data_IF_738867111450
#
_entry.id   IF_738867111450
#
_cell.length_a   1.000
_cell.length_b   1.000
_cell.length_c   1.000
_cell.angle_alpha   90.00
_cell.angle_beta   90.00
_cell.angle_gamma   90.00
#
_symmetry.space_group_name_H-M   'P 1'
#
loop_
_entity.id
_entity.type
_entity.pdbx_description
1 polymer ?
#
# COMPACT_ATOMS: atom_id res chain seq x y z
N UNK A 1 6.73 3.02 4.81
CA UNK A 1 8.03 2.73 5.55
C UNK A 1 8.40 3.89 6.05
N UNK A 2 9.10 4.91 4.91
CA UNK A 2 9.76 6.27 5.54
C UNK A 2 8.93 7.32 6.20
N UNK A 3 7.34 7.26 6.13
CA UNK A 3 6.42 7.89 7.15
C UNK A 3 6.45 7.48 8.22
N UNK A 4 6.42 6.00 8.62
CA UNK A 4 6.30 5.84 10.11
C UNK A 4 7.38 6.07 10.63
N UNK A 5 8.68 5.85 10.01
CA UNK A 5 9.73 6.10 10.53
C UNK A 5 9.76 7.77 11.02
N UNK A 6 9.57 8.46 10.02
CA UNK A 6 9.53 10.00 10.33
C UNK A 6 8.53 10.51 11.30
N UNK A 7 6.68 9.87 11.16
CA UNK A 7 5.79 10.28 13.01
C UNK A 7 6.30 9.58 14.11
N UNK A 8 7.38 8.14 13.91
CA UNK A 8 7.63 7.64 15.38
C UNK A 8 8.61 8.55 15.73
N UNK A 9 10.23 9.17 14.98
CA UNK A 9 10.67 9.39 15.34
C UNK A 9 10.92 10.92 15.39
N UNK A 10 10.50 11.52 14.47
CA UNK A 10 10.59 12.92 13.65
C UNK A 10 8.85 13.25 14.10
N UNK A 11 8.31 13.52 15.12
CA UNK A 11 6.76 13.81 14.51
C UNK A 11 6.60 15.37 13.98
N UNK A 12 7.38 16.32 14.46
CA UNK A 12 7.65 17.60 14.03
C UNK A 12 7.24 17.80 12.91
N UNK A 13 7.49 16.72 11.48
CA UNK A 13 7.22 16.98 10.54
C UNK A 13 6.18 16.08 9.75
N UNK A 14 5.26 15.75 10.43
CA UNK A 14 3.78 15.01 10.09
C UNK A 14 2.83 15.86 10.16
N UNK A 15 1.87 15.77 9.64
CA UNK A 15 0.90 16.58 10.28
C UNK A 15 -0.31 15.45 9.35
N UNK A 16 -0.86 15.13 10.70
CA UNK A 16 -2.31 14.04 10.16
C UNK A 16 -2.48 13.27 11.62
N UNK A 17 -3.40 11.54 11.34
CA UNK A 17 -3.61 11.12 11.94
C UNK A 17 -2.39 10.95 13.43
N UNK A 18 -3.03 11.26 14.78
CA UNK A 18 -1.58 11.09 15.65
C UNK A 18 -0.43 11.93 15.87
N UNK A 19 -0.67 13.47 15.01
CA UNK A 19 0.53 14.28 14.98
C UNK A 19 0.60 15.11 15.75
N UNK A 20 -0.37 15.27 17.24
CA UNK A 20 -0.80 16.11 17.94
C UNK A 20 -0.32 17.43 17.46
N UNK A 21 -0.56 17.64 16.33
CA UNK A 21 -0.47 19.40 16.37
C UNK A 21 -1.93 20.12 16.54
N UNK A 22 -1.22 21.69 17.52
CA UNK A 22 -2.09 22.04 18.15
C UNK A 22 -1.94 23.33 16.89
N UNK A 23 -3.20 24.29 16.21
CA UNK A 23 -2.81 25.42 16.05
C UNK A 23 -2.98 25.85 14.36
N UNK A 24 -2.63 26.29 13.55
CA UNK A 24 -2.75 26.89 12.03
C UNK A 24 -1.71 25.37 11.68
N UNK A 25 -2.28 24.20 10.84
CA UNK A 25 -1.83 23.00 10.28
C UNK A 25 -1.00 23.75 8.84
N UNK A 26 -1.48 25.00 8.32
CA UNK A 26 -0.95 25.17 6.81
C UNK A 26 0.61 26.18 7.44
N UNK A 27 0.77 26.84 8.30
CA UNK A 27 1.94 27.24 9.21
C UNK A 27 2.54 26.21 9.47
N UNK A 28 2.23 25.24 10.09
CA UNK A 28 2.93 23.91 10.37
C UNK A 28 3.43 23.32 9.80
N UNK A 29 2.69 23.01 8.12
CA UNK A 29 3.86 22.17 7.28
C UNK A 29 4.76 23.11 6.91
N UNK A 30 4.42 24.72 6.27
CA UNK A 30 5.31 25.47 5.99
C UNK A 30 6.70 25.20 6.60
N UNK A 31 6.62 25.43 7.51
CA UNK A 31 7.65 25.87 8.92
C UNK A 31 8.48 24.66 8.58
N UNK A 32 8.14 23.41 8.40
CA UNK A 32 8.80 22.07 8.76
C UNK A 32 9.00 21.54 7.42
N UNK A 33 9.11 22.21 6.15
CA UNK A 33 9.68 21.91 5.17
C UNK A 33 10.49 21.58 4.94
N UNK A 34 11.65 20.61 4.19
CA UNK A 34 10.92 20.07 3.08
C UNK A 34 9.66 18.56 4.10
N UNK A 35 9.92 18.10 5.11
CA UNK A 35 10.24 16.91 5.89
C UNK A 35 8.24 16.84 5.90
N UNK A 36 7.75 17.95 5.93
CA UNK A 36 5.93 17.42 5.70
C UNK A 36 5.71 17.63 4.46
N UNK A 37 5.83 17.35 3.42
CA UNK A 37 5.77 16.81 1.81
C UNK A 37 6.16 15.34 2.30
N UNK A 38 7.31 15.38 2.58
CA UNK A 38 8.06 13.66 2.46
C UNK A 38 7.29 12.91 3.62
N UNK A 39 6.31 13.29 4.86
CA UNK A 39 5.65 12.52 5.85
C UNK A 39 4.27 12.50 4.39
N UNK A 40 3.69 12.70 3.65
CA UNK A 40 2.21 12.45 2.87
C UNK A 40 2.95 11.41 1.60
N UNK A 41 3.81 10.75 2.40
CA UNK A 41 4.16 9.18 1.02
C UNK A 41 3.04 8.35 0.48
N UNK A 42 1.84 8.58 1.61
CA UNK A 42 0.65 7.21 1.44
C UNK A 42 0.26 7.45 -0.37
N UNK A 43 0.82 8.39 -1.09
CA UNK A 43 0.84 8.45 -2.76
C UNK A 43 1.49 6.85 -3.08
N UNK A 44 2.46 6.95 -2.50
CA UNK A 44 3.25 5.26 -2.81
C UNK A 44 2.52 4.10 -3.09
N UNK A 45 1.75 3.93 -1.44
CA UNK A 45 0.62 2.95 -0.94
C UNK A 45 -0.58 2.69 -2.03
N UNK A 46 -0.82 3.82 -2.40
CA UNK A 46 -2.44 3.87 -3.32
C UNK A 46 -2.07 3.85 -4.55
N UNK A 47 -0.62 4.49 -4.99
CA UNK A 47 -0.21 3.46 -6.46
C UNK A 47 -0.31 2.08 -6.25
N UNK A 48 0.25 1.11 -5.36
CA UNK A 48 0.48 -0.27 -5.02
C UNK A 48 -1.33 -0.55 -5.24
N UNK A 49 -2.27 -0.17 -4.58
CA UNK A 49 -3.74 -0.13 -4.74
C UNK A 49 -4.29 -0.43 -6.72
N UNK A 50 -3.79 0.68 -6.92
CA UNK A 50 -4.16 1.36 -8.27
C UNK A 50 -3.46 0.20 -9.61
N UNK A 51 -1.99 -0.55 -9.35
CA UNK A 51 -1.66 -1.18 -9.94
C UNK A 51 -1.81 -2.23 -9.77
N UNK A 52 -2.92 -2.77 -8.34
CA UNK A 52 -3.51 -4.13 -8.36
C UNK A 52 -4.95 -4.48 -9.67
N UNK A 53 -5.50 -3.40 -9.17
CA UNK A 53 -6.68 -3.10 -10.52
C UNK A 53 -6.10 -3.21 -11.74
N UNK A 54 -5.10 -2.35 -11.91
CA UNK A 54 -4.47 -2.42 -13.12
C UNK A 54 -4.44 -3.44 -14.00
N UNK A 55 -3.27 -4.44 -12.56
CA UNK A 55 -3.12 -5.91 -13.64
C UNK A 55 -4.32 -6.74 -13.39
N UNK A 56 -5.20 -6.89 -12.77
CA UNK A 56 -6.42 -7.19 -12.98
C UNK A 56 -7.05 -7.48 -14.07
N UNK A 57 -7.21 -6.35 -14.42
CA UNK A 57 -8.01 -5.69 -16.01
C UNK A 57 -6.98 -5.95 -17.10
N UNK A 58 -5.77 -5.96 -16.77
CA UNK A 58 -4.76 -6.72 -18.13
C UNK A 58 -4.71 -7.68 -18.21
N UNK A 59 -4.99 -8.52 -16.89
CA UNK A 59 -4.98 -10.45 -17.09
C UNK A 59 -6.06 -10.78 -18.07
N UNK A 60 -7.11 -9.74 -17.34
CA UNK A 60 -8.59 -10.66 -17.71
C UNK A 60 -8.64 -10.04 -19.10
N UNK A 61 -8.37 -8.94 -19.72
CA UNK A 61 -8.33 -8.53 -21.44
C UNK A 61 -7.23 -9.54 -22.09
N UNK A 62 -6.83 -10.01 -21.66
CA UNK A 62 -4.84 -11.11 -22.06
C UNK A 62 -5.66 -12.71 -22.28
N UNK A 63 -6.80 -12.52 -21.39
CA UNK A 63 -7.41 -13.34 -21.39
C UNK A 63 -8.45 -13.70 -22.51
N UNK A 64 -8.74 -12.89 -23.52
CA UNK A 64 -9.91 -12.59 -24.63
C UNK A 64 -11.14 -12.20 -23.44
N UNK A 65 -10.95 -11.73 -22.33
CA UNK A 65 -12.51 -11.30 -21.32
C UNK A 65 -12.98 -12.82 -20.66
N UNK A 66 -12.33 -13.70 -20.37
CA UNK A 66 -12.74 -14.85 -19.42
C UNK A 66 -12.72 -14.60 -18.02
N UNK A 67 -14.14 -14.86 -17.92
CA UNK A 67 -14.24 -14.81 -16.07
C UNK A 67 -13.80 -15.65 -15.36
N UNK A 68 -13.05 -17.06 -15.86
CA UNK A 68 -12.53 -17.68 -14.98
C UNK A 68 -11.18 -17.49 -14.34
N UNK A 69 -10.25 -16.62 -15.22
CA UNK A 69 -9.13 -16.02 -14.91
C UNK A 69 -9.51 -14.89 -13.80
N UNK A 70 -10.58 -14.27 -13.82
CA UNK A 70 -10.94 -13.64 -12.41
C UNK A 70 -11.61 -14.36 -10.97
N UNK A 71 -12.25 -15.33 -11.15
CA UNK A 71 -12.88 -16.25 -10.48
C UNK A 71 -11.61 -17.00 -9.79
N UNK A 72 -10.49 -17.42 -10.30
CA UNK A 72 -9.01 -18.02 -9.99
C UNK A 72 -8.28 -17.46 -9.20
N UNK A 73 -8.74 -15.41 -9.41
CA UNK A 73 -7.56 -14.90 -8.91
C UNK A 73 -8.52 -14.81 -7.38
N UNK A 74 -9.43 -13.91 -7.88
CA UNK A 74 -10.55 -14.44 -6.46
C UNK A 74 -10.31 -15.18 -5.42
N UNK A 75 -10.93 -16.39 -6.07
CA UNK A 75 -9.95 -17.56 -5.13
C UNK A 75 -8.96 -17.51 -4.35
N UNK A 76 -7.74 -17.16 -4.83
CA UNK A 76 -6.59 -16.83 -4.43
C UNK A 76 -6.31 -15.82 -2.95
N UNK A 77 -6.99 -14.56 -3.66
CA UNK A 77 -6.58 -13.83 -3.06
C UNK A 77 -6.75 -13.62 -1.18
N UNK A 78 -7.73 -14.78 -1.04
CA UNK A 78 -7.66 -14.61 0.70
C UNK A 78 -6.48 -15.51 1.13
N UNK A 79 -6.35 -16.48 0.42
CA UNK A 79 -4.84 -17.79 1.04
C UNK A 79 -3.55 -17.22 0.80
N UNK A 80 -3.73 -15.99 -0.23
CA UNK A 80 -2.40 -15.79 -0.47
C UNK A 80 -2.04 -14.61 0.44
N UNK A 81 -2.77 -14.22 0.90
CA UNK A 81 -2.69 -12.88 2.33
C UNK A 81 -2.67 -13.68 3.85
N UNK A 82 -3.35 -15.15 3.70
CA UNK A 82 -4.27 -14.78 5.11
C UNK A 82 -3.20 -15.44 5.95
N UNK A 83 -1.88 -16.29 5.61
CA UNK A 83 -0.80 -16.81 6.85
C UNK A 83 0.13 -15.46 6.48
N UNK A 84 0.55 -14.69 6.18
CA UNK A 84 1.87 -14.03 6.35
C UNK A 84 0.67 -12.92 7.47
N UNK A 85 -0.31 -12.24 6.84
CA UNK A 85 -1.33 -11.70 7.83
C UNK A 85 -1.43 -12.54 9.22
N UNK A 86 -1.66 -13.45 9.38
CA UNK A 86 -2.46 -14.05 10.69
C UNK A 86 -0.89 -14.08 11.23
N UNK A 87 -0.05 -14.17 10.81
CA UNK A 87 1.47 -14.35 11.85
C UNK A 87 1.91 -12.91 12.24
N UNK A 88 1.74 -12.17 11.41
CA UNK A 88 2.21 -10.35 11.65
C UNK A 88 1.32 -10.12 12.63
N UNK A 89 -0.10 -10.70 12.74
CA UNK A 89 -1.31 -10.50 13.74
C UNK A 89 -0.89 -10.91 15.35
N UNK A 90 -0.53 -12.18 14.59
CA UNK A 90 0.13 -12.82 16.38
C UNK A 90 1.05 -12.69 16.71
N UNK A 91 2.12 -12.27 15.63
CA UNK A 91 3.63 -11.73 16.41
C UNK A 91 3.21 -10.37 17.17
N UNK A 92 2.41 -9.78 16.38
CA UNK A 92 2.40 -8.39 16.89
C UNK A 92 2.00 -8.04 18.24
N UNK A 93 0.71 -8.96 18.59
CA UNK A 93 0.27 -8.92 19.69
C UNK A 93 1.10 -9.58 20.68
N UNK A 94 1.62 -10.47 20.68
CA UNK A 94 2.38 -11.41 21.55
C UNK A 94 3.79 -10.69 22.09
N UNK A 95 4.68 -10.23 20.86
CA UNK A 95 5.67 -9.25 21.15
C UNK A 95 5.30 -7.82 22.08
N UNK A 96 3.91 -7.15 21.82
CA UNK A 96 3.45 -6.16 22.25
C UNK A 96 3.35 -6.64 23.91
N UNK A 97 2.68 -7.62 24.47
CA UNK A 97 1.97 -8.56 25.50
C UNK A 97 3.33 -8.48 26.08
N UNK A 98 4.52 -9.16 26.03
CA UNK A 98 6.03 -9.77 26.46
C UNK A 98 6.73 -8.27 26.45
N UNK A 99 6.15 -6.73 25.77
CA UNK A 99 6.99 -5.59 26.74
C UNK A 99 8.07 -5.53 25.52
N UNK A 100 8.08 -6.58 24.29
CA UNK A 100 9.59 -6.41 23.05
C UNK A 100 8.69 -5.12 22.81
N UNK A 101 7.49 -4.97 21.87
CA UNK A 101 7.06 -3.65 21.08
C UNK A 101 6.75 -2.62 22.25
N UNK A 102 7.91 -1.36 22.78
CA UNK A 102 8.21 -0.62 23.45
C UNK A 102 7.11 0.78 22.38
N UNK A 103 5.72 0.90 22.29
CA UNK A 103 5.32 1.87 21.65
C UNK A 103 5.65 3.24 22.90
N UNK A 104 4.98 3.28 24.01
CA UNK A 104 5.41 3.89 24.75
C UNK A 104 6.66 4.50 25.13
N UNK A 105 7.55 3.81 24.50
CA UNK A 105 8.58 4.07 25.37
C UNK A 105 9.91 4.46 24.17
N UNK A 106 8.72 4.79 22.99
CA UNK A 106 9.26 5.57 21.70
C UNK A 106 8.74 6.73 21.93
N UNK A 107 7.31 6.83 22.67
CA UNK A 107 6.80 8.12 22.76
C UNK A 107 7.40 9.29 23.23
N UNK A 108 8.16 8.68 24.69
CA UNK A 108 8.55 9.49 25.66
C UNK A 108 9.59 10.13 25.03
N UNK A 109 10.32 9.35 24.17
CA UNK A 109 11.48 10.03 24.18
C UNK A 109 11.66 10.84 22.66
N UNK A 110 10.23 10.98 22.04
CA UNK A 110 10.33 11.78 20.63
C UNK A 110 9.08 12.31 20.80
N UNK A 111 7.95 12.38 21.64
CA UNK A 111 7.14 13.38 22.05
C UNK A 111 5.68 12.54 20.68
N UNK A 112 6.11 11.57 20.01
CA UNK A 112 5.07 10.88 19.13
C UNK A 112 4.21 10.66 19.88
N UNK A 113 2.72 11.43 19.45
CA UNK A 113 1.57 11.38 19.84
C UNK A 113 0.88 9.95 19.05
N UNK A 114 1.22 9.76 17.46
CA UNK A 114 1.59 8.44 16.94
C UNK A 114 1.52 7.21 17.50
N UNK A 115 2.47 7.13 18.47
CA UNK A 115 3.20 5.42 18.83
C UNK A 115 2.14 5.50 20.15
N UNK A 116 1.55 6.22 20.91
CA UNK A 116 0.43 6.46 21.91
C UNK A 116 -0.40 5.70 21.31
N UNK A 117 -1.13 6.41 20.10
CA UNK A 117 -1.97 6.12 19.50
C UNK A 117 -2.72 4.70 18.53
N UNK A 118 -1.42 4.14 18.64
CA UNK A 118 -1.35 2.87 18.16
C UNK A 118 -1.33 1.72 18.96
N UNK A 119 -1.00 2.34 20.07
CA UNK A 119 -0.56 0.93 21.14
C UNK A 119 -2.32 0.22 21.01
N UNK A 120 -2.10 -1.18 21.12
CA UNK A 120 -3.41 -1.95 21.35
C UNK A 120 -4.20 -1.46 22.17
N UNK A 121 -5.47 -2.13 22.12
CA UNK A 121 -6.30 -1.78 23.51
C UNK A 121 -7.20 -2.98 24.25
N UNK A 122 -6.63 -3.87 23.33
CA UNK A 122 -6.98 -5.14 24.12
C UNK A 122 -5.90 -6.32 24.01
N UNK A 123 -6.13 -7.19 24.67
CA UNK A 123 -5.45 -8.28 24.43
C UNK A 123 -5.83 -9.66 24.74
N UNK A 124 -6.99 -9.77 24.75
CA UNK A 124 -7.92 -10.75 24.13
C UNK A 124 -7.60 -11.89 22.95
N UNK A 125 -7.11 -12.78 22.94
CA UNK A 125 -6.40 -14.10 22.68
C UNK A 125 -7.32 -14.50 21.30
N UNK A 126 -8.74 -14.24 21.51
CA UNK A 126 -10.05 -14.86 20.68
C UNK A 126 -9.97 -13.49 19.49
N UNK A 127 -10.40 -12.47 20.41
CA UNK A 127 -10.04 -11.15 19.58
C UNK A 127 -8.85 -10.89 18.29
N UNK A 128 -7.55 -11.27 18.51
CA UNK A 128 -6.65 -11.41 17.88
C UNK A 128 -6.57 -12.65 17.08
N UNK A 129 -6.66 -13.66 17.72
CA UNK A 129 -7.32 -14.93 16.35
C UNK A 129 -8.27 -14.49 15.23
N UNK A 130 -9.34 -13.65 15.98
CA UNK A 130 -10.20 -12.86 15.14
C UNK A 130 -10.16 -11.88 13.94
N UNK A 131 -9.33 -11.31 14.24
CA UNK A 131 -8.92 -9.97 13.85
C UNK A 131 -8.01 -10.66 12.41
N UNK A 132 -6.81 -11.49 12.97
CA UNK A 132 -5.94 -12.23 11.92
C UNK A 132 -6.96 -12.95 10.74
N UNK A 133 -7.99 -13.46 11.26
CA UNK A 133 -8.18 -14.42 10.08
C UNK A 133 -9.85 -13.59 9.58
N UNK A 134 -10.57 -12.53 10.15
CA UNK A 134 -11.13 -12.12 9.26
C UNK A 134 -11.31 -10.47 9.66
N UNK A 135 -11.38 -10.40 11.21
CA UNK A 135 -11.59 -8.69 11.22
C UNK A 135 -10.86 -7.68 10.15
N UNK A 136 -9.55 -8.32 10.00
CA UNK A 136 -8.52 -7.59 8.95
C UNK A 136 -9.05 -6.85 7.94
N UNK A 137 -9.44 -8.44 7.33
CA UNK A 137 -10.24 -8.09 5.78
C UNK A 137 -11.31 -7.30 5.67
N UNK A 138 -12.30 -7.82 6.56
CA UNK A 138 -13.85 -7.33 6.62
C UNK A 138 -14.46 -6.22 7.43
N UNK A 139 -13.77 -5.63 8.66
CA UNK A 139 -14.07 -5.10 9.31
C UNK A 139 -13.29 -3.83 9.66
N UNK A 140 -11.87 -3.55 8.42
CA UNK A 140 -10.91 -2.99 9.11
C UNK A 140 -10.33 -2.91 10.38
N UNK A 141 -10.51 -3.76 11.26
CA UNK A 141 -9.81 -3.81 12.58
C UNK A 141 -8.51 -4.82 12.82
N UNK A 142 -7.48 -3.32 13.17
CA UNK A 142 -6.00 -3.46 12.71
C UNK A 142 -5.46 -3.25 14.29
N UNK A 143 -6.06 -3.61 15.81
CA UNK A 143 -5.56 -3.17 16.83
C UNK A 143 -4.33 -4.01 16.97
N UNK A 144 -3.89 -5.01 16.85
CA UNK A 144 -2.51 -5.51 16.94
C UNK A 144 -1.30 -4.75 16.15
N UNK A 145 -1.89 -4.49 15.01
CA UNK A 145 -0.89 -4.34 13.71
C UNK A 145 -1.08 -2.86 13.35
N UNK A 146 -0.83 -1.78 13.24
CA UNK A 146 -1.43 -0.42 12.16
C UNK A 146 -1.44 -0.62 11.08
N UNK A 147 -0.69 -1.02 10.78
CA UNK A 147 -0.08 -1.15 9.09
C UNK A 147 -1.40 -1.64 8.49
N UNK A 148 -1.89 -3.19 8.73
CA UNK A 148 -2.46 -4.11 8.45
C UNK A 148 -3.92 -3.32 7.79
N UNK A 149 -4.32 -1.64 8.21
CA UNK A 149 -5.54 -1.25 7.50
C UNK A 149 -5.50 -1.23 6.05
N UNK A 150 -4.49 -0.90 5.26
CA UNK A 150 -4.16 -1.61 4.23
C UNK A 150 -4.74 -2.70 3.49
N UNK A 151 -4.55 -3.74 4.02
CA UNK A 151 -5.09 -5.47 3.45
C UNK A 151 -6.92 -4.81 3.77
N UNK A 152 -7.75 -4.09 4.35
CA UNK A 152 -9.33 -4.32 3.81
C UNK A 152 -8.94 -3.50 2.57
N UNK A 153 -8.41 -2.44 2.21
CA UNK A 153 -9.02 -1.69 1.05
C UNK A 153 -7.86 -2.52 0.08
N UNK A 154 -7.21 -3.27 0.19
CA UNK A 154 -6.72 -4.41 -0.78
C UNK A 154 -7.28 -5.06 -1.46
N UNK A 155 -8.09 -5.96 -0.13
CA UNK A 155 -9.13 -7.21 -0.15
C UNK A 155 -10.64 -6.48 -1.10
N UNK A 156 -10.78 -6.05 -0.53
CA UNK A 156 -12.37 -5.01 -0.69
C UNK A 156 -11.92 -4.68 -2.43
N UNK A 157 -10.93 -3.49 -2.39
CA UNK A 157 -10.79 -3.22 -3.27
C UNK A 157 -10.72 -4.22 -4.43
N UNK A 158 -9.63 -5.16 -4.34
CA UNK A 158 -9.65 -6.17 -5.52
C UNK A 158 -10.91 -7.08 -5.69
N UNK A 159 -11.86 -7.24 -4.75
CA UNK A 159 -13.10 -7.98 -5.13
C UNK A 159 -14.08 -7.09 -5.76
N UNK A 160 -14.40 -5.67 -5.53
CA UNK A 160 -15.13 -5.15 -6.28
C UNK A 160 -14.51 -5.13 -7.73
N UNK A 161 -12.98 -4.79 -8.20
CA UNK A 161 -12.73 -5.24 -9.23
C UNK A 161 -13.01 -5.89 -10.30
N UNK A 162 -13.15 -7.44 -9.09
CA UNK A 162 -13.45 -8.74 -9.63
C UNK A 162 -15.02 -8.51 -10.26
N UNK A 163 -15.72 -8.35 -9.47
CA UNK A 163 -17.61 -8.17 -9.38
C UNK A 163 -17.79 -7.26 -10.54
N UNK A 164 -17.29 -5.68 -10.65
CA UNK A 164 -17.55 -4.96 -11.70
C UNK A 164 -17.09 -5.78 -13.26
N UNK A 165 -16.00 -6.22 -13.38
CA UNK A 165 -15.49 -6.71 -14.77
C UNK A 165 -15.97 -8.05 -15.13
N UNK A 166 -16.62 -9.08 -13.90
CA UNK A 166 -17.73 -10.26 -14.01
C UNK A 166 -19.02 -10.02 -14.76
N UNK A 167 -19.08 -8.93 -14.15
CA UNK A 167 -21.00 -8.53 -14.42
C UNK A 167 -20.63 -7.36 -16.06
N UNK A 168 -19.60 -6.56 -15.89
CA UNK A 168 -19.68 -5.74 -16.72
C UNK A 168 -18.54 -5.21 -17.67
N UNK A 169 -18.02 -6.39 -17.65
CA UNK A 169 -16.59 -6.36 -18.53
C UNK A 169 -16.91 -7.17 -19.95
N UNK A 170 -17.98 -7.13 -20.05
CA UNK A 170 -18.51 -7.77 -21.66
C UNK A 170 -19.08 -7.45 -22.12
N UNK A 171 -20.04 -6.24 -21.53
CA UNK A 171 -21.16 -5.11 -22.21
C UNK A 171 -20.11 -4.36 -23.39
N UNK A 172 -21.16 -4.02 -24.50
CA UNK A 172 -20.47 -3.38 -25.78
C UNK A 172 -20.10 -2.51 -25.35
N UNK A 173 -20.31 -1.16 -24.58
CA UNK A 173 -19.66 -0.31 -23.95
C UNK A 173 -18.88 -0.09 -22.97
N UNK A 174 -17.30 -0.75 -23.17
CA UNK A 174 -16.85 -0.79 -22.02
C UNK A 174 -16.63 0.33 -20.81
N UNK A 175 -16.74 1.59 -21.36
CA UNK A 175 -16.66 2.25 -20.30
C UNK A 175 -17.71 2.53 -19.60
N UNK A 176 -19.02 2.04 -19.76
CA UNK A 176 -19.73 1.89 -19.12
C UNK A 176 -19.67 1.41 -17.65
N UNK A 177 -18.74 0.44 -17.60
CA UNK A 177 -18.27 -1.14 -17.01
C UNK A 177 -17.37 -0.04 -15.59
N UNK A 178 -16.63 0.89 -16.21
CA UNK A 178 -15.70 2.12 -14.92
C UNK A 178 -16.45 3.40 -14.86
N UNK A 179 -17.60 3.97 -15.52
CA UNK A 179 -18.55 4.48 -14.75
C UNK A 179 -19.26 3.77 -13.82
N UNK A 180 -19.95 2.61 -14.11
CA UNK A 180 -20.26 2.07 -12.65
C UNK A 180 -19.57 1.95 -11.95
N UNK A 181 -17.78 1.63 -12.10
CA UNK A 181 -17.30 1.36 -10.89
C UNK A 181 -17.19 2.54 -10.25
N UNK A 182 -16.39 3.48 -11.00
CA UNK A 182 -16.35 5.18 -10.42
C UNK A 182 -18.08 5.53 -9.48
N UNK A 183 -19.08 5.20 -9.84
CA UNK A 183 -20.43 5.64 -8.88
C UNK A 183 -20.68 4.61 -7.77
N UNK A 184 -19.77 3.44 -7.60
CA UNK A 184 -19.82 2.96 -6.37
C UNK A 184 -18.66 3.16 -5.68
N UNK A 185 -17.34 3.36 -6.52
CA UNK A 185 -16.17 3.93 -5.42
C UNK A 185 -16.43 5.58 -4.94
N UNK A 186 -17.59 6.48 -5.32
CA UNK A 186 -17.23 8.19 -4.60
C UNK A 186 -17.78 7.95 -3.43
N UNK A 187 -18.56 6.77 -3.14
CA UNK A 187 -19.33 6.75 -1.78
C UNK A 187 -17.99 6.44 -0.76
N UNK A 188 -17.28 5.61 -1.04
CA UNK A 188 -15.90 5.09 -0.51
C UNK A 188 -14.98 5.97 -1.25
N UNK A 189 -14.12 7.08 -0.88
CA UNK A 189 -12.68 7.49 -1.37
C UNK A 189 -11.70 6.84 -1.99
N UNK A 190 -11.32 5.82 -0.68
CA UNK A 190 -10.50 5.12 -1.02
C UNK A 190 -10.42 3.84 -1.71
N UNK A 191 -11.19 3.83 -2.54
CA UNK A 191 -11.71 2.80 -3.52
C UNK A 191 -11.43 3.30 -5.14
N UNK A 192 -11.48 4.59 -5.35
CA UNK A 192 -11.43 5.37 -6.64
C UNK A 192 -10.07 5.20 -7.47
N UNK A 193 -8.98 5.00 -6.56
CA UNK A 193 -7.84 4.85 -7.13
C UNK A 193 -7.88 3.15 -7.44
N UNK A 194 -8.38 2.16 -7.52
CA UNK A 194 -9.06 0.87 -7.91
C UNK A 194 -9.81 1.24 -9.36
N UNK A 195 -10.33 2.42 -9.59
CA UNK A 195 -10.72 2.71 -10.55
C UNK A 195 -10.06 3.46 -11.65
N UNK A 196 -9.26 4.37 -11.10
CA UNK A 196 -7.96 4.80 -11.76
C UNK A 196 -6.92 3.86 -12.47
N UNK A 197 -6.79 2.63 -11.50
CA UNK A 197 -6.06 1.80 -11.97
C UNK A 197 -6.55 0.73 -13.04
N UNK A 198 -8.17 0.60 -13.06
CA UNK A 198 -9.13 -0.40 -13.89
C UNK A 198 -8.94 0.35 -14.97
N UNK A 199 -9.01 1.78 -15.14
CA UNK A 199 -9.09 2.80 -16.36
C UNK A 199 -7.72 2.82 -17.06
N UNK A 200 -6.85 2.43 -16.49
CA UNK A 200 -5.42 2.58 -17.29
C UNK A 200 -4.73 1.38 -17.53
N UNK A 201 -5.32 0.33 -16.82
CA UNK A 201 -5.50 -1.31 -17.12
C UNK A 201 -5.87 -1.56 -18.53
N UNK A 202 -7.31 -0.64 -19.06
CA UNK A 202 -8.01 -0.82 -20.25
C UNK A 202 -7.14 -0.06 -21.39
N UNK A 203 -6.74 1.26 -21.16
CA UNK A 203 -5.96 2.09 -21.91
C UNK A 203 -4.72 1.47 -22.31
N UNK A 204 -3.74 0.99 -21.77
CA UNK A 204 -2.90 -0.21 -21.49
C UNK A 204 -2.88 -1.49 -22.45
N UNK A 205 -4.25 -2.10 -22.73
CA UNK A 205 -4.31 -2.85 -23.50
C UNK A 205 -5.05 -2.12 -25.59
N UNK A 206 -5.55 -1.20 -25.25
CA UNK A 206 -5.49 -0.20 -26.21
C UNK A 206 -4.12 0.17 -26.94
N UNK A 207 -3.12 0.74 -26.12
CA UNK A 207 -2.12 1.06 -26.63
C UNK A 207 -1.02 0.21 -27.40
N UNK A 208 -1.26 -1.33 -27.37
CA UNK A 208 -0.73 -2.35 -28.05
C UNK A 208 -0.54 -1.99 -29.24
N UNK A 209 -1.45 -0.76 -30.14
CA UNK A 209 -1.62 -1.23 -31.08
C UNK A 209 -0.82 0.02 -32.18
N UNK A 210 -0.01 1.41 -31.19
CA UNK A 210 -0.59 2.48 -32.15
C UNK A 210 0.74 3.60 -31.74
N UNK A 211 1.18 3.60 -30.02
CA UNK A 211 2.28 4.76 -29.65
C UNK A 211 3.28 4.86 -30.10
N UNK A 212 4.56 5.06 -31.01
CA UNK A 212 5.56 5.15 -31.65
C UNK A 212 6.38 6.56 -31.45
N UNK A 213 5.87 7.37 -30.57
CA UNK A 213 6.72 8.97 -30.91
C UNK A 213 7.45 9.68 -29.73
N UNK A 214 8.50 10.31 -30.15
CA UNK A 214 9.81 10.69 -29.29
C UNK A 214 8.74 11.87 -28.05
N UNK A 215 7.18 12.42 -28.69
CA UNK A 215 7.07 13.61 -27.85
C UNK A 215 6.52 12.78 -26.41
N UNK A 216 5.74 11.93 -26.69
CA UNK A 216 5.29 11.19 -25.81
C UNK A 216 5.87 10.70 -24.54
N UNK A 217 7.40 10.94 -24.50
CA UNK A 217 8.22 9.89 -23.10
C UNK A 217 8.13 11.64 -22.46
N UNK A 218 8.11 13.02 -22.87
CA UNK A 218 8.33 14.19 -22.46
C UNK A 218 7.21 14.31 -21.86
N UNK A 219 5.79 13.66 -22.24
CA UNK A 219 4.37 13.78 -22.05
C UNK A 219 4.75 12.77 -20.80
N UNK A 220 5.09 11.74 -20.85
CA UNK A 220 4.49 10.58 -19.98
C UNK A 220 6.07 10.76 -18.59
N UNK A 221 6.97 11.54 -18.48
CA UNK A 221 7.60 11.79 -17.28
C UNK A 221 6.51 13.65 -17.05
N UNK A 222 6.05 14.46 -17.74
CA UNK A 222 5.34 15.61 -17.16
C UNK A 222 4.15 14.92 -15.82
N UNK A 223 3.51 13.70 -16.73
CA UNK A 223 2.53 13.27 -15.80
C UNK A 223 2.84 12.42 -15.07
N UNK A 224 4.03 12.03 -14.60
CA UNK A 224 4.26 11.17 -13.39
C UNK A 224 4.93 12.67 -12.55
N UNK A 225 5.68 13.21 -12.89
CA UNK A 225 5.81 14.54 -12.28
C UNK A 225 4.61 15.29 -11.06
N UNK A 226 3.73 15.51 -12.14
CA UNK A 226 2.36 16.19 -12.06
C UNK A 226 1.23 14.94 -11.11
N UNK A 227 1.46 14.07 -10.98
CA UNK A 227 0.77 13.03 -10.14
C UNK A 227 1.40 12.40 -8.59
N UNK A 228 2.58 12.87 -9.13
CA UNK A 228 3.65 12.70 -7.56
C UNK A 228 3.45 14.38 -6.97
N UNK A 229 3.33 15.26 -6.90
CA UNK A 229 2.91 16.91 -7.01
C UNK A 229 1.27 16.68 -6.35
N UNK A 230 0.52 16.42 -6.89
CA UNK A 230 -0.88 15.85 -6.33
C UNK A 230 -1.12 15.49 -5.53
N UNK A 231 -0.20 13.70 -5.39
CA UNK A 231 -0.58 13.22 -4.18
C UNK A 231 0.10 13.74 -3.45
N UNK A 232 1.25 14.48 -3.28
CA UNK A 232 1.75 14.90 -2.09
C UNK A 232 1.31 15.91 -1.65
N UNK A 233 0.22 16.88 -2.03
CA UNK A 233 -0.52 17.86 -1.45
C UNK A 233 -0.98 17.33 0.13
N UNK A 234 -0.64 18.21 0.88
CA UNK A 234 -0.99 18.17 2.20
C UNK A 234 -2.20 18.64 2.52
N UNK A 235 -3.20 17.39 3.57
CA UNK A 235 -4.61 17.82 3.78
C UNK A 235 -4.74 19.28 3.91
N UNK A 236 -3.90 20.24 5.02
CA UNK A 236 -4.63 21.64 5.17
C UNK A 236 -4.72 22.82 4.00
N UNK A 237 -4.15 22.02 2.86
CA UNK A 237 -4.01 23.18 1.56
C UNK A 237 -5.31 22.34 0.51
N UNK A 238 -6.02 21.14 0.70
CA UNK A 238 -6.78 20.46 0.48
C UNK A 238 -8.15 21.71 0.20
N UNK A 239 -9.02 21.99 -1.20
CA UNK A 239 -10.42 22.54 -1.08
C UNK A 239 -11.15 22.05 -0.02
N UNK A 240 -12.46 22.43 0.01
CA UNK A 240 -13.67 21.97 1.38
C UNK A 240 -14.05 20.71 0.30
N UNK A 241 -14.40 19.57 0.91
CA UNK A 241 -14.96 18.65 -0.17
C UNK A 241 -14.09 17.68 -0.58
N UNK A 242 -13.05 17.92 -1.17
CA UNK A 242 -11.94 16.97 -1.32
C UNK A 242 -10.98 16.08 -0.40
N UNK A 243 -11.13 14.87 -0.67
CA UNK A 243 -9.85 14.13 0.41
C UNK A 243 -8.79 13.65 -0.12
N UNK A 244 -7.99 13.27 1.05
CA UNK A 244 -6.78 12.85 0.54
C UNK A 244 -6.65 11.88 -0.57
N UNK A 245 -7.85 10.84 -0.26
CA UNK A 245 -7.70 9.78 -1.60
C UNK A 245 -8.44 9.67 -2.41
N UNK A 246 -8.57 10.75 -2.55
CA UNK A 246 -9.31 11.73 -4.09
C UNK A 246 -8.40 11.92 -4.56
N UNK A 247 -6.88 12.79 -3.68
CA UNK A 247 -5.81 13.57 -4.45
C UNK A 247 -5.29 12.33 -5.08
N UNK A 248 -4.93 10.98 -4.14
CA UNK A 248 -4.14 10.16 -4.59
C UNK A 248 -4.47 9.40 -5.65
N UNK A 249 -6.07 9.17 -5.83
CA UNK A 249 -6.66 8.47 -6.96
C UNK A 249 -6.34 9.23 -8.11
N UNK A 250 -6.76 10.28 -8.33
CA UNK A 250 -5.71 11.29 -9.31
C UNK A 250 -4.29 11.28 -9.60
N UNK A 251 -3.71 11.31 -8.63
CA UNK A 251 -2.27 11.28 -8.55
C UNK A 251 -1.87 9.91 -9.49
N UNK A 252 -2.31 8.98 -8.99
CA UNK A 252 -2.34 7.35 -9.55
C UNK A 252 -2.11 7.24 -10.97
N UNK A 253 -3.50 8.04 -11.21
CA UNK A 253 -4.28 8.15 -12.63
C UNK A 253 -2.81 8.89 -13.32
N UNK A 254 -2.45 9.90 -13.14
CA UNK A 254 -1.48 10.79 -13.95
C UNK A 254 -0.34 9.58 -13.79
N UNK A 255 0.30 9.12 -12.99
CA UNK A 255 1.35 7.97 -12.55
C UNK A 255 1.16 7.01 -13.70
N UNK A 256 0.14 6.36 -13.52
CA UNK A 256 -0.07 5.02 -14.26
C UNK A 256 -0.28 5.74 -16.32
N UNK A 257 -1.10 6.74 -16.17
CA UNK A 257 -0.53 7.06 -17.44
C UNK A 257 0.80 7.59 -18.26
N UNK A 258 0.76 8.39 -17.38
CA UNK A 258 2.43 8.68 -17.60
C UNK A 258 3.80 7.52 -18.12
N UNK A 259 3.40 6.23 -17.30
CA UNK A 259 4.07 5.21 -17.36
C UNK A 259 3.41 4.48 -18.45
N UNK A 260 2.19 4.46 -18.53
CA UNK A 260 1.98 3.92 -20.11
C UNK A 260 2.46 4.52 -21.46
N UNK A 261 2.34 6.06 -21.37
CA UNK A 261 2.88 6.52 -22.34
C UNK A 261 4.60 7.52 -22.56
N UNK A 262 5.38 6.62 -21.56
CA UNK A 262 7.05 6.68 -21.44
C UNK A 262 7.66 5.20 -21.61
N UNK A 263 7.96 4.78 -22.37
CA UNK A 263 8.62 3.19 -22.15
C UNK A 263 9.88 3.32 -21.23
N UNK A 264 10.29 4.33 -21.39
CA UNK A 264 11.97 4.76 -21.08
C UNK A 264 11.40 4.85 -19.79
N UNK A 265 11.08 5.38 -18.94
CA UNK A 265 10.32 5.57 -17.32
C UNK A 265 10.00 3.60 -17.15
N UNK A 266 9.12 3.31 -18.18
CA UNK A 266 8.97 1.76 -17.81
C UNK A 266 9.51 1.00 -17.80
N UNK A 267 10.56 0.94 -18.63
CA UNK A 267 12.19 0.33 -18.74
C UNK A 267 13.17 0.39 -17.35
N UNK A 268 13.45 1.73 -16.96
CA UNK A 268 14.12 2.04 -15.95
C UNK A 268 13.40 1.70 -14.14
N UNK A 269 11.83 1.41 -14.38
CA UNK A 269 11.59 0.72 -13.03
C UNK A 269 11.40 -0.92 -13.28
N UNK A 270 11.78 -1.13 -14.54
CA UNK A 270 11.72 -3.01 -14.77
C UNK A 270 13.25 -3.42 -14.23
N UNK A 271 14.11 -2.27 -14.09
CA UNK A 271 15.25 -2.88 -13.43
C UNK A 271 15.46 -3.94 -12.14
N UNK A 272 16.24 -4.27 -12.57
CA UNK A 272 16.13 -6.27 -11.96
C UNK A 272 16.31 -5.56 -10.25
N UNK A 273 16.98 -4.39 -10.16
CA UNK A 273 16.90 -4.31 -8.34
C UNK A 273 15.53 -3.54 -7.90
N UNK A 274 14.83 -2.97 -8.82
CA UNK A 274 13.44 -2.70 -8.96
C UNK A 274 12.35 -3.92 -8.66
N UNK A 275 12.67 -4.72 -9.67
CA UNK A 275 11.64 -5.79 -9.56
C UNK A 275 12.40 -7.19 -8.53
N UNK A 276 13.36 -6.51 -7.72
CA UNK A 276 13.91 -8.01 -7.17
C UNK A 276 13.63 -7.05 -5.46
N UNK A 277 13.51 -5.35 -5.35
CA UNK A 277 12.57 -5.29 -3.93
C UNK A 277 11.34 -5.25 -4.17
N UNK A 278 10.93 -5.19 -4.94
CA UNK A 278 9.28 -4.93 -5.77
C UNK A 278 8.46 -6.56 -4.94
N UNK A 279 9.76 -7.49 -4.58
CA UNK A 279 9.14 -9.11 -4.50
C UNK A 279 8.78 -9.23 -2.99
N UNK A 280 9.77 -8.40 -2.06
CA UNK A 280 9.11 -8.41 -0.85
C UNK A 280 8.93 -7.17 -0.53
N UNK A 281 7.75 -6.36 -0.94
CA UNK A 281 7.56 -4.96 -0.83
C UNK A 281 6.16 -5.40 0.25
N UNK A 282 5.86 -6.37 0.43
CA UNK A 282 4.49 -6.82 1.07
C UNK A 282 5.15 -7.32 2.41
N UNK A 283 5.77 -7.97 2.59
CA UNK A 283 7.17 -8.35 3.58
C UNK A 283 7.27 -7.00 4.30
N UNK A 284 8.02 -6.03 3.43
CA UNK A 284 8.35 -4.59 4.17
C UNK A 284 7.42 -4.73 4.58
N UNK A 285 6.02 -4.06 4.26
CA UNK A 285 4.38 -3.54 4.78
C UNK A 285 4.97 -4.44 6.23
N UNK A 286 5.11 -5.72 6.16
CA UNK A 286 4.35 -6.34 7.62
C UNK A 286 5.42 -5.99 8.59
N UNK A 287 6.74 -6.25 8.57
CA UNK A 287 7.95 -6.28 9.05
C UNK A 287 8.56 -5.12 9.79
N UNK A 288 8.09 -3.66 8.66
CA UNK A 288 9.20 -2.32 9.51
C UNK A 288 8.96 -2.15 10.94
N UNK A 289 7.25 -2.24 11.00
CA UNK A 289 7.08 -2.01 12.32
C UNK A 289 7.47 -2.53 13.55
N UNK A 290 7.58 -4.18 13.15
CA UNK A 290 8.49 -4.54 14.41
C UNK A 290 9.94 -4.17 14.37
N UNK A 291 10.57 -3.67 13.55
CA UNK A 291 12.14 -3.25 13.72
C UNK A 291 11.79 -2.22 14.43
N UNK A 292 10.74 -1.32 13.88
CA UNK A 292 10.59 0.05 14.34
C UNK A 292 10.98 0.53 15.82
N UNK A 293 10.08 -0.39 16.52
CA UNK A 293 9.61 -0.50 17.90
C UNK A 293 10.59 -1.46 18.55
N UNK A 294 11.38 -2.23 18.17
CA UNK A 294 12.33 -3.01 18.58
C UNK A 294 14.17 -2.53 18.30
N UNK A 295 14.67 -2.83 16.98
CA UNK A 295 15.88 -2.38 16.58
C UNK A 295 16.06 -1.27 16.27
N UNK A 296 14.97 -0.25 16.18
CA UNK A 296 15.21 1.33 15.71
C UNK A 296 15.25 2.06 16.80
N UNK A 297 14.06 2.01 17.58
CA UNK A 297 14.34 2.25 18.89
C UNK A 297 15.30 2.02 19.99
N UNK A 298 15.96 0.79 20.51
CA UNK A 298 17.47 0.78 20.83
C UNK A 298 18.36 1.49 19.63
N UNK A 299 18.57 1.07 18.52
CA UNK A 299 19.89 2.36 18.54
C UNK A 299 19.83 4.17 18.68
N UNK A 300 18.05 4.30 18.14
CA UNK A 300 17.55 5.42 18.41
C UNK A 300 18.39 6.03 20.23
N UNK A 301 17.92 5.32 21.19
CA UNK A 301 18.18 5.53 22.11
C UNK A 301 20.03 5.69 22.41
N UNK A 302 20.43 4.46 21.94
CA UNK A 302 22.15 4.13 21.91
C UNK A 302 22.97 6.00 21.42
N UNK A 303 22.32 6.07 20.15
CA UNK A 303 22.63 7.33 19.23
C UNK A 303 22.51 8.26 19.85
N UNK A 304 21.35 8.57 20.55
CA UNK A 304 20.60 10.17 20.99
C UNK A 304 21.78 10.46 22.23
N UNK A 305 22.78 10.07 22.75
CA UNK A 305 23.73 9.92 23.47
C UNK A 305 24.53 11.18 23.45
N UNK A 306 25.10 10.61 22.23
CA UNK A 306 26.04 11.56 21.44
C UNK A 306 25.67 12.44 20.13
N UNK A 307 24.34 12.36 19.41
CA UNK A 307 23.88 13.00 18.44
C UNK A 307 22.60 13.50 18.97
N UNK A 308 22.94 15.07 18.93
CA UNK A 308 22.15 16.61 19.42
C UNK A 308 21.28 16.58 18.61
N UNK A 309 21.81 16.20 17.15
CA UNK A 309 20.96 17.10 16.02
C UNK A 309 20.01 15.82 15.44
N UNK A 310 18.29 16.42 15.86
CA UNK A 310 17.27 15.66 15.60
C UNK A 310 17.00 15.18 14.11
N UNK A 311 17.52 15.93 12.89
CA UNK A 311 17.61 15.25 11.06
C UNK A 311 18.48 14.43 11.19
N UNK A 312 19.76 14.50 11.76
CA UNK A 312 20.52 13.29 11.67
C UNK A 312 20.47 12.18 12.47
N UNK A 313 20.15 12.67 13.78
CA UNK A 313 19.74 11.35 14.39
C UNK A 313 18.64 10.72 13.53
N UNK A 314 18.00 10.76 12.92
CA UNK A 314 16.73 10.33 12.34
C UNK A 314 17.26 9.86 10.78
N UNK A 315 17.74 10.62 10.87
CA UNK A 315 18.59 9.80 8.97
C UNK A 315 19.42 8.63 9.46
N UNK A 316 20.23 8.83 10.72
CA UNK A 316 20.92 7.85 10.49
C UNK A 316 20.93 6.38 11.14
N UNK A 317 19.55 6.64 12.22
CA UNK A 317 18.33 5.98 12.61
C UNK A 317 18.04 4.91 11.24
N UNK A 318 17.15 5.52 10.60
CA UNK A 318 16.42 5.03 9.36
C UNK A 318 17.06 4.60 8.67
N UNK A 319 18.70 5.42 7.80
CA UNK A 319 19.46 4.40 7.35
C UNK A 319 19.80 3.27 7.60
N UNK A 320 20.16 3.37 9.07
CA UNK A 320 21.14 1.61 9.91
C UNK A 320 19.64 0.82 9.95
N UNK A 321 19.04 1.47 10.19
CA UNK A 321 17.52 0.36 10.34
C UNK A 321 16.90 -0.30 8.67
N UNK A 322 16.86 0.35 7.79
CA UNK A 322 16.91 -0.20 6.40
C UNK A 322 17.04 -1.46 6.09
N UNK A 323 18.56 -2.11 6.10
CA UNK A 323 19.25 -2.87 5.77
C UNK A 323 18.60 -4.42 6.41
N UNK A 324 18.02 -3.92 7.40
CA UNK A 324 17.38 -4.74 8.49
C UNK A 324 16.22 -5.26 8.46
N UNK A 325 15.43 -4.23 8.28
CA UNK A 325 14.30 -4.53 7.65
C UNK A 325 14.40 -5.03 6.53
N UNK A 326 15.00 -4.68 5.64
CA UNK A 326 14.68 -5.58 4.36
C UNK A 326 15.37 -7.26 4.92
N UNK A 327 16.47 -7.54 5.39
CA UNK A 327 16.48 -8.64 5.51
C UNK A 327 15.85 -9.39 6.46
N UNK A 328 15.38 -9.09 7.89
CA UNK A 328 13.91 -9.61 8.31
C UNK A 328 12.71 -10.02 6.86
N UNK A 329 12.78 -8.96 6.50
CA UNK A 329 11.47 -9.40 4.86
C UNK A 329 11.85 -10.10 3.99
N UNK A 330 12.94 -10.46 3.88
CA UNK A 330 13.30 -11.54 2.60
C UNK A 330 13.21 -12.78 3.83
N UNK A 331 13.63 -13.30 5.16
CA UNK A 331 13.30 -14.05 5.80
C UNK A 331 11.26 -14.51 5.64
N UNK A 332 11.41 -13.74 6.37
CA UNK A 332 9.27 -13.58 6.00
C UNK A 332 8.91 -13.24 5.37
N UNK A 333 8.96 -13.36 3.89
CA UNK A 333 8.86 -14.10 2.70
C UNK A 333 8.95 -15.46 2.16
N UNK A 334 9.94 -15.88 2.93
CA UNK A 334 10.23 -17.18 2.70
C UNK A 334 9.59 -18.40 3.46
N UNK A 335 9.34 -18.02 4.59
CA UNK A 335 8.69 -18.60 5.52
C UNK A 335 7.85 -18.78 5.58
N UNK A 336 6.56 -17.67 5.26
CA UNK A 336 5.53 -17.28 4.99
C UNK A 336 4.43 -16.99 4.32
N UNK A 337 5.13 -15.66 3.48
CA UNK A 337 4.59 -15.11 1.74
C UNK A 337 4.79 -16.18 0.98
N UNK A 338 5.62 -17.09 1.01
CA UNK A 338 5.96 -17.50 -0.12
C UNK A 338 4.74 -19.56 0.20
N UNK A 339 5.26 -19.86 1.29
CA UNK A 339 4.02 -20.40 1.29
C UNK A 339 2.87 -20.59 1.60
N UNK A 340 2.25 -19.48 1.47
CA UNK A 340 0.71 -18.70 1.63
C UNK A 340 0.58 -18.50 -0.25
N UNK A 341 1.68 -18.06 -1.40
CA UNK A 341 1.32 -17.84 -2.31
C UNK A 341 1.08 -18.87 -3.15
N UNK A 342 1.79 -20.45 -2.46
CA UNK A 342 1.68 -21.77 -3.66
C UNK A 342 0.67 -22.62 -2.62
N UNK A 343 0.07 -22.54 -1.63
CA UNK A 343 -1.23 -22.81 -1.23
C UNK A 343 -2.35 -21.71 -1.59
N UNK A 344 -2.29 -20.68 -1.82
CA UNK A 344 -3.33 -19.82 -2.84
C UNK A 344 -3.36 -20.62 -4.54
N UNK A 345 -2.43 -20.96 -5.11
CA UNK A 345 -2.43 -21.80 -5.97
C UNK A 345 -3.15 -22.84 -5.95
N UNK A 346 -2.40 -23.68 -5.28
CA UNK A 346 -3.21 -24.90 -4.79
C UNK A 346 -4.32 -24.90 -4.54
N UNK A 347 -5.01 -24.10 -3.36
CA UNK A 347 -6.36 -23.99 -3.45
C UNK A 347 -7.35 -23.93 -4.44
N UNK A 348 -6.87 -22.74 -5.48
CA UNK A 348 -7.64 -22.64 -6.94
C UNK A 348 -7.58 -23.26 -7.34
N UNK A 349 -6.70 -24.00 -8.61
CA UNK A 349 -6.32 -25.13 -8.99
C UNK A 349 -7.22 -26.44 -8.66
N UNK A 350 -7.35 -26.68 -7.48
CA UNK A 350 -8.81 -27.23 -6.98
C UNK A 350 -10.30 -26.70 -7.07
N UNK A 351 -10.70 -25.86 -6.98
CA UNK A 351 -11.83 -25.33 -7.12
C UNK A 351 -12.06 -24.60 -8.33
N UNK A 352 -11.96 -24.34 -9.40
CA UNK A 352 -11.50 -23.65 -10.34
C UNK A 352 -11.41 -25.12 -11.64
N UNK A 353 -12.07 -25.31 -12.44
CA UNK A 353 -12.00 -26.51 -13.55
C UNK A 353 -11.06 -25.51 -14.66
N UNK A 354 -10.30 -25.61 -15.24
CA UNK A 354 -9.80 -25.22 -16.51
C UNK A 354 -10.99 -25.39 -17.54
N UNK A 355 -11.03 -24.31 -18.45
CA UNK A 355 -12.41 -24.47 -18.99
C UNK A 355 -11.56 -25.18 -20.49
N UNK A 356 -10.28 -25.44 -21.04
CA UNK A 356 -9.24 -25.70 -21.86
C UNK A 356 -9.47 -27.08 -21.62
N UNK A 357 -9.64 -27.71 -21.93
CA UNK A 357 -9.56 -29.31 -22.24
C UNK A 357 -10.94 -30.09 -22.87
N UNK A 358 -12.15 -29.90 -23.34
CA UNK A 358 -12.82 -30.45 -24.08
C UNK A 358 -12.98 -30.31 -25.64
N UNK A 359 -12.47 -30.83 -25.87
CA UNK A 359 -12.24 -31.03 -27.60
C UNK A 359 -11.89 -32.13 -27.74
N UNK A 360 -12.89 -33.48 -27.72
CA UNK A 360 -12.89 -33.94 -28.58
C UNK A 360 -13.63 -33.93 -29.47
#
# INVERSE_FOLDING_TARGET
MLTHYMIALRPEGYVGFGSGVTGDLREHVLANLPWSLFSNTSISLYLLFGMISFFIVVAYRKAGDDVTVLQRQACKRYFQFVLPVFVATIAGGLLYQFGILQYEGLAGLTGSVWNTAIVPTTDNPGLMLFYALAGIYFNNKVEFLTVLWCMHIIFIGSYLTYGVLALFGRVRYRWVCYAVFLCVAVFYPAYLVFVAGAVCGELWQQKREGFKTGRTVWLGVALVILGLVIGMVPSPFLPVGITLEMTYAVGVLFILSGLILSERIFRFLAWKWAVWFGRYLFSVILVHIFILYTFSLWLYRLLAVYIEGKDLLFGLVAALSMPVVMLCSVGFYRLFELPSRKLAGFVASRLIKDTGGEED
#
